data_IF_226380164108
#
_entry.id   IF_226380164108
#
_cell.length_a   1.000
_cell.length_b   1.000
_cell.length_c   1.000
_cell.angle_alpha   90.00
_cell.angle_beta   90.00
_cell.angle_gamma   90.00
#
_symmetry.space_group_name_H-M   'P 1'
#
loop_
_entity.id
_entity.type
_entity.pdbx_description
1 polymer ?
#
# COMPACT_ATOMS: atom_id res chain seq x y z
N UNK A 1 -17.80 2.72 -0.33
CA UNK A 1 -17.99 3.70 -1.33
C UNK A 1 -18.25 4.80 -0.14
N UNK A 2 -17.55 6.22 -0.94
CA UNK A 2 -17.62 7.24 0.55
C UNK A 2 -18.71 8.33 0.01
N UNK A 3 -19.65 9.25 0.14
CA UNK A 3 -20.60 9.83 -0.52
C UNK A 3 -19.99 11.16 0.23
N UNK A 4 -19.71 11.91 -0.79
CA UNK A 4 -19.35 13.56 -0.43
C UNK A 4 -19.58 14.51 -1.30
N UNK A 5 -20.54 15.37 -0.47
CA UNK A 5 -21.58 16.54 -1.45
C UNK A 5 -21.29 18.06 -0.66
N UNK A 6 -20.87 18.55 -1.85
CA UNK A 6 -20.62 20.14 -1.67
C UNK A 6 -22.20 20.59 -2.04
N UNK A 7 -23.24 21.15 -0.60
CA UNK A 7 -23.98 21.54 -1.16
C UNK A 7 -23.68 23.28 -0.74
N UNK A 8 -24.38 24.09 -1.44
CA UNK A 8 -24.77 25.15 -1.29
C UNK A 8 -23.13 25.95 -1.87
N UNK A 9 -22.29 25.34 -2.34
CA UNK A 9 -20.80 25.72 -2.67
C UNK A 9 -19.89 25.47 -1.72
N UNK A 10 -20.36 25.03 -0.27
CA UNK A 10 -19.12 24.91 0.80
C UNK A 10 -18.25 23.76 0.45
N UNK A 11 -17.22 23.94 1.08
CA UNK A 11 -16.13 23.01 1.09
C UNK A 11 -16.12 21.88 1.91
N UNK A 12 -16.48 20.40 1.98
CA UNK A 12 -16.87 19.23 2.77
C UNK A 12 -15.74 18.17 2.54
N UNK A 13 -15.06 18.00 3.71
CA UNK A 13 -14.29 17.20 4.26
C UNK A 13 -15.16 16.03 4.54
N UNK A 14 -14.63 14.45 3.80
CA UNK A 14 -15.65 13.16 4.12
C UNK A 14 -14.33 12.42 4.84
N UNK A 15 -14.57 11.66 5.99
CA UNK A 15 -13.56 10.90 6.10
C UNK A 15 -13.12 9.48 5.45
N UNK A 16 -12.25 9.17 4.92
CA UNK A 16 -11.61 8.30 4.06
C UNK A 16 -9.98 7.78 4.50
N UNK A 17 -10.18 6.43 4.83
CA UNK A 17 -8.79 5.73 5.18
C UNK A 17 -8.08 5.60 4.00
N UNK A 18 -7.72 6.69 3.15
CA UNK A 18 -6.85 6.41 1.76
C UNK A 18 -5.55 6.12 2.14
N UNK A 19 -4.60 6.68 3.11
CA UNK A 19 -3.68 5.99 3.48
C UNK A 19 -2.27 6.18 2.27
N UNK A 20 -1.89 5.20 1.45
CA UNK A 20 -0.74 5.30 0.19
C UNK A 20 -1.88 4.89 -0.92
N UNK A 21 -2.84 4.74 -1.08
CA UNK A 21 -4.26 4.18 -1.81
C UNK A 21 -4.14 5.76 -2.60
N UNK A 22 -5.31 6.11 -3.61
CA UNK A 22 -5.58 6.37 -4.78
C UNK A 22 -7.40 6.53 -4.51
N UNK A 23 -7.80 7.73 -5.31
CA UNK A 23 -9.38 7.84 -4.66
C UNK A 23 -9.98 8.00 -5.94
N UNK A 24 -10.66 7.05 -6.31
CA UNK A 24 -11.23 7.09 -7.96
C UNK A 24 -12.86 7.38 -7.60
N UNK A 25 -13.46 8.37 -8.81
CA UNK A 25 -15.28 8.68 -8.75
C UNK A 25 -15.43 7.22 -9.45
N UNK A 26 -16.55 6.50 -8.45
CA UNK A 26 -17.60 5.29 -8.73
C UNK A 26 -18.74 6.00 -9.93
N UNK A 27 -18.87 7.60 -9.04
CA UNK A 27 -20.32 7.64 -9.58
C UNK A 27 -20.79 9.00 -8.87
N UNK A 28 -20.45 10.12 -10.02
CA UNK A 28 -20.91 11.62 -10.24
C UNK A 28 -22.22 11.54 -10.04
N UNK A 29 -22.69 12.71 -8.93
CA UNK A 29 -24.14 12.93 -8.52
C UNK A 29 -24.35 14.02 -8.60
N UNK A 30 -23.20 15.33 -9.01
CA UNK A 30 -23.75 16.80 -9.52
C UNK A 30 -23.40 16.58 -11.15
N UNK A 31 -24.15 17.56 -11.35
CA UNK A 31 -24.02 17.83 -12.64
C UNK A 31 -22.34 18.59 -13.07
N UNK A 32 -21.73 19.93 -12.11
CA UNK A 32 -21.20 20.48 -11.61
C UNK A 32 -19.80 19.07 -11.20
N UNK A 33 -18.96 19.83 -12.25
CA UNK A 33 -17.79 18.66 -12.72
C UNK A 33 -16.68 18.64 -11.45
N UNK A 34 -16.68 16.98 -10.82
CA UNK A 34 -15.81 16.58 -9.93
C UNK A 34 -14.14 16.36 -10.57
N UNK A 35 -13.35 17.47 -10.43
CA UNK A 35 -11.88 17.61 -11.18
C UNK A 35 -11.01 17.95 -9.87
N UNK A 36 -9.60 16.38 -10.00
CA UNK A 36 -9.01 16.65 -9.03
C UNK A 36 -8.17 17.92 -9.32
N UNK A 37 -7.46 18.31 -8.11
CA UNK A 37 -6.84 19.38 -7.66
C UNK A 37 -7.95 21.02 -7.82
N UNK A 38 -9.25 20.82 -8.53
CA UNK A 38 -10.08 21.80 -8.30
C UNK A 38 -11.06 21.91 -7.87
N UNK A 39 -12.39 20.79 -8.01
CA UNK A 39 -13.38 20.76 -7.20
C UNK A 39 -13.63 19.38 -6.42
N UNK A 40 -12.58 18.70 -6.38
CA UNK A 40 -11.96 17.69 -5.15
C UNK A 40 -10.51 17.04 -4.86
N UNK A 41 -10.21 16.71 -4.10
CA UNK A 41 -8.88 16.18 -4.01
C UNK A 41 -9.03 15.12 -2.50
N UNK A 42 -7.55 14.95 -2.01
CA UNK A 42 -7.92 14.09 -1.06
C UNK A 42 -6.02 14.28 -0.45
N UNK A 43 -6.24 13.59 0.84
CA UNK A 43 -4.94 13.29 2.00
C UNK A 43 -5.05 12.54 1.84
N UNK A 44 -4.36 11.43 3.01
CA UNK A 44 -4.41 10.22 3.70
C UNK A 44 -5.23 9.95 4.36
N UNK A 45 -6.51 10.93 5.11
CA UNK A 45 -7.11 10.28 6.02
C UNK A 45 -8.59 10.92 5.83
N UNK A 46 -8.56 11.72 4.50
CA UNK A 46 -9.89 12.81 4.18
C UNK A 46 -10.16 13.04 2.27
N UNK A 47 -11.08 12.99 1.89
CA UNK A 47 -11.64 13.32 0.51
C UNK A 47 -12.29 14.64 0.85
N UNK A 48 -11.89 15.66 0.22
CA UNK A 48 -12.83 17.10 0.24
C UNK A 48 -13.10 17.28 -1.15
N UNK A 49 -14.68 17.63 -1.09
CA UNK A 49 -15.15 18.09 -2.09
C UNK A 49 -15.51 19.50 -1.96
N UNK A 50 -15.43 20.84 -3.12
CA UNK A 50 -16.06 21.68 -3.33
C UNK A 50 -16.62 22.37 -4.76
N UNK A 51 -17.21 23.60 -4.80
CA UNK A 51 -17.46 24.15 -6.07
C UNK A 51 -19.19 23.38 -6.65
N UNK A 52 -19.44 22.70 -5.97
CA UNK A 52 -20.71 21.96 -5.86
C UNK A 52 -20.25 20.52 -6.87
N UNK A 53 -19.12 20.14 -6.52
CA UNK A 53 -18.52 18.16 -6.47
C UNK A 53 -19.51 17.67 -5.79
N UNK A 54 -20.08 16.65 -6.02
CA UNK A 54 -20.86 15.44 -5.56
C UNK A 54 -21.12 14.71 -6.41
N UNK A 55 -19.94 13.36 -5.11
CA UNK A 55 -19.88 12.01 -5.95
C UNK A 55 -19.83 10.91 -4.44
N UNK A 56 -19.97 9.83 -5.26
CA UNK A 56 -19.21 8.82 -4.61
C UNK A 56 -18.00 8.19 -5.10
N UNK A 57 -17.32 8.67 -3.95
CA UNK A 57 -15.91 7.69 -4.61
C UNK A 57 -15.40 6.54 -4.04
N UNK A 58 -14.64 5.73 -3.98
CA UNK A 58 -13.80 4.37 -3.44
C UNK A 58 -12.53 4.84 -3.64
N UNK A 59 -11.71 4.56 -2.26
CA UNK A 59 -10.36 4.10 -2.15
C UNK A 59 -9.90 3.16 -2.71
N UNK A 60 -8.98 3.17 -3.42
CA UNK A 60 -8.33 2.19 -3.87
C UNK A 60 -7.12 1.91 -3.29
N UNK A 61 -7.16 1.40 -2.60
CA UNK A 61 -5.69 1.04 -1.64
C UNK A 61 -4.72 0.35 -2.61
N UNK A 62 -3.25 1.14 -2.89
CA UNK A 62 -2.37 0.26 -3.15
C UNK A 62 -1.97 -0.55 -1.89
N UNK A 63 -2.20 -1.98 -2.05
CA UNK A 63 -1.59 -2.68 -1.28
C UNK A 63 -0.07 -3.03 -2.34
N UNK A 64 0.42 -1.77 -1.64
CA UNK A 64 2.63 -2.21 -1.88
C UNK A 64 2.62 -3.05 -0.94
N UNK A 65 2.62 -4.10 -1.61
CA UNK A 65 3.57 -5.66 -1.19
C UNK A 65 5.13 -4.75 -1.48
N UNK A 66 5.03 -4.58 -0.47
CA UNK A 66 6.43 -4.03 -0.32
C UNK A 66 7.91 -5.10 -0.39
N UNK A 67 8.20 -5.09 -1.74
CA UNK A 67 9.35 -6.09 -2.24
C UNK A 67 10.92 -6.00 -1.12
N UNK A 68 11.04 -6.75 -0.06
CA UNK A 68 12.42 -6.67 0.52
C UNK A 68 13.01 -7.92 -0.18
N UNK A 69 14.76 -7.54 -0.35
CA UNK A 69 15.36 -8.19 -1.07
C UNK A 69 16.36 -8.51 -0.16
N UNK A 70 16.76 -9.34 0.71
CA UNK A 70 17.40 -10.21 1.42
C UNK A 70 18.49 -11.57 1.14
N UNK A 71 19.53 -11.27 1.38
CA UNK A 71 20.69 -11.96 0.62
C UNK A 71 22.08 -12.45 1.80
N UNK A 72 21.99 -13.71 1.78
CA UNK A 72 23.23 -14.65 2.56
C UNK A 72 24.28 -14.43 1.42
N UNK A 73 24.97 -13.21 1.49
CA UNK A 73 26.38 -13.42 1.30
C UNK A 73 27.59 -14.50 1.68
N UNK A 74 28.46 -14.90 1.36
CA UNK A 74 29.88 -15.43 1.91
C UNK A 74 29.35 -16.27 2.85
N UNK A 75 28.19 -16.99 2.59
CA UNK A 75 27.56 -17.95 3.49
C UNK A 75 27.22 -17.58 5.20
N UNK A 76 27.01 -16.89 5.18
CA UNK A 76 26.81 -15.67 6.34
C UNK A 76 25.03 -15.80 6.73
N UNK A 77 24.89 -15.92 7.63
CA UNK A 77 22.86 -15.50 8.23
C UNK A 77 23.16 -13.68 7.73
N UNK A 78 22.15 -13.85 7.64
CA UNK A 78 21.89 -12.28 7.10
C UNK A 78 20.56 -11.94 7.71
N UNK A 79 19.81 -10.92 8.53
CA UNK A 79 18.67 -10.58 8.77
C UNK A 79 18.38 -9.03 8.14
N UNK A 80 17.39 -9.49 7.67
CA UNK A 80 16.65 -8.09 6.84
C UNK A 80 15.83 -7.07 7.38
N UNK A 81 15.80 -6.27 8.44
CA UNK A 81 14.24 -5.68 9.01
C UNK A 81 13.31 -5.15 8.33
N UNK A 82 12.57 -5.43 8.85
CA UNK A 82 11.14 -5.70 7.70
C UNK A 82 10.03 -5.46 8.53
N UNK A 83 8.81 -4.35 8.61
CA UNK A 83 7.76 -3.89 8.95
C UNK A 83 6.83 -3.96 8.18
N UNK A 84 6.13 -5.03 8.79
CA UNK A 84 4.89 -5.86 8.07
C UNK A 84 3.91 -6.69 8.90
N UNK A 85 2.28 -6.65 8.81
CA UNK A 85 1.83 -8.12 9.22
C UNK A 85 1.90 -9.02 8.46
N UNK A 86 2.19 -9.24 7.29
CA UNK A 86 2.43 -10.10 6.77
C UNK A 86 3.67 -10.39 5.78
N UNK A 87 4.60 -11.08 5.91
CA UNK A 87 5.42 -11.89 4.95
C UNK A 87 5.61 -12.89 4.32
N UNK A 88 5.58 -13.08 3.27
CA UNK A 88 5.57 -13.91 2.12
C UNK A 88 6.73 -14.09 1.49
N UNK A 89 7.85 -14.94 0.79
CA UNK A 89 8.36 -15.76 0.05
C UNK A 89 7.76 -15.35 -1.22
N UNK A 90 8.66 -13.98 -2.05
CA UNK A 90 7.92 -13.91 -3.49
C UNK A 90 9.34 -14.33 -4.98
N UNK A 91 10.58 -14.52 -4.40
CA UNK A 91 11.34 -14.72 -5.50
C UNK A 91 12.56 -15.36 -4.98
N UNK A 92 12.80 -16.48 -5.22
CA UNK A 92 14.31 -16.78 -5.01
C UNK A 92 15.76 -16.34 -6.39
N UNK A 93 16.36 -15.63 -5.94
CA UNK A 93 17.99 -14.94 -6.57
C UNK A 93 19.03 -15.80 -6.78
N UNK A 94 19.13 -16.60 -5.64
CA UNK A 94 20.66 -17.94 -5.59
C UNK A 94 20.18 -19.13 -6.23
N UNK A 95 21.08 -19.48 -7.13
CA UNK A 95 20.92 -20.66 -7.27
C UNK A 95 21.23 -21.60 -6.04
N UNK A 96 21.77 -21.58 -4.98
CA UNK A 96 21.37 -22.27 -3.62
C UNK A 96 19.56 -22.23 -3.30
N UNK A 97 19.29 -23.30 -2.83
CA UNK A 97 18.03 -23.58 -2.04
C UNK A 97 17.73 -22.39 -1.29
N UNK A 98 16.40 -21.91 -1.20
CA UNK A 98 15.64 -20.91 -0.33
C UNK A 98 14.32 -21.81 0.23
N UNK A 99 15.14 -22.63 1.27
CA UNK A 99 13.59 -23.95 2.25
C UNK A 99 13.47 -23.22 3.59
N UNK A 100 12.24 -22.80 3.41
CA UNK A 100 11.59 -22.31 4.47
C UNK A 100 11.65 -23.40 5.90
N UNK A 101 12.53 -22.10 7.33
CA UNK A 101 12.37 -22.53 8.17
C UNK A 101 13.95 -23.63 8.34
N UNK A 102 14.88 -23.52 7.05
CA UNK A 102 16.30 -24.25 6.85
C UNK A 102 16.90 -22.57 6.25
N UNK A 103 17.07 -22.21 5.45
CA UNK A 103 18.04 -21.38 4.84
C UNK A 103 17.35 -19.47 4.57
N UNK A 104 16.07 -20.20 5.01
CA UNK A 104 15.25 -18.72 5.85
C UNK A 104 14.12 -18.68 6.37
N UNK A 105 13.73 -17.76 7.26
CA UNK A 105 12.55 -17.93 7.67
C UNK A 105 12.28 -16.40 8.22
N UNK A 106 11.38 -15.96 8.96
CA UNK A 106 10.78 -15.07 9.62
C UNK A 106 10.89 -15.14 11.48
N UNK A 107 11.85 -13.86 11.78
CA UNK A 107 11.68 -14.04 13.46
C UNK A 107 11.08 -12.76 14.04
N UNK A 108 11.36 -12.34 15.16
CA UNK A 108 10.86 -10.67 15.63
C UNK A 108 11.31 -9.58 15.22
N UNK A 109 12.85 -9.84 14.39
CA UNK A 109 13.63 -8.81 13.63
C UNK A 109 13.35 -8.64 12.45
N UNK A 110 12.12 -9.92 11.79
CA UNK A 110 12.30 -9.83 10.51
C UNK A 110 12.48 -10.62 9.61
N UNK A 111 12.41 -10.69 8.44
CA UNK A 111 13.14 -11.87 7.97
C UNK A 111 14.73 -12.43 7.69
N UNK A 112 15.30 -13.57 8.00
CA UNK A 112 16.18 -13.88 7.96
C UNK A 112 16.77 -15.23 6.56
N UNK A 113 17.84 -14.93 6.38
CA UNK A 113 18.80 -15.66 5.19
C UNK A 113 19.99 -16.20 5.45
N UNK A 114 19.79 -17.51 5.29
CA UNK A 114 21.26 -18.18 5.93
C UNK A 114 21.79 -19.04 4.53
N UNK A 115 22.96 -19.67 4.75
CA UNK A 115 23.83 -21.11 4.05
C UNK A 115 23.57 -20.11 2.14
N UNK A 116 23.81 -18.91 1.88
CA UNK A 116 23.79 -18.83 0.33
C UNK A 116 22.53 -18.32 -0.27
N UNK A 117 21.68 -18.51 0.67
CA UNK A 117 20.42 -18.06 0.42
C UNK A 117 20.10 -16.56 0.10
N UNK A 118 19.70 -16.51 -1.23
CA UNK A 118 19.02 -14.96 -1.98
C UNK A 118 17.57 -15.09 -2.23
N UNK A 119 16.94 -14.18 -1.62
CA UNK A 119 15.46 -14.06 -1.74
C UNK A 119 14.90 -12.58 -1.72
N UNK A 120 13.84 -12.64 -2.25
CA UNK A 120 12.64 -11.29 -2.25
C UNK A 120 11.64 -12.09 -1.46
N UNK A 121 10.97 -10.94 -0.91
CA UNK A 121 9.95 -11.66 0.35
C UNK A 121 9.18 -10.09 0.18
N UNK A 122 7.90 -10.50 -0.24
CA UNK A 122 6.72 -9.47 -0.18
C UNK A 122 6.27 -9.31 1.54
N UNK A 123 5.79 -8.09 1.71
CA UNK A 123 5.78 -7.44 2.64
C UNK A 123 4.60 -6.71 2.80
N UNK A 124 3.44 -6.98 3.43
CA UNK A 124 2.13 -6.47 3.54
C UNK A 124 1.45 -5.55 4.96
#
# INVERSE_FOLDING_TARGET
MIRCESRENRQVRCPANVGRGEVEIVTQLSKSPCIEGSSYDYDQQSIWVSNGCRADFRVIAYVQAQLVRCESKEQRRRECPVQGRSIRFSRQLSKTACIENQTWGINRFGVWVDRGCRAEFEVR
#
